data_IF_486269297534
#
_entry.id   IF_486269297534
#
_cell.length_a   1.000
_cell.length_b   1.000
_cell.length_c   1.000
_cell.angle_alpha   90.00
_cell.angle_beta   90.00
_cell.angle_gamma   90.00
#
_symmetry.space_group_name_H-M   'P 1'
#
loop_
_entity.id
_entity.type
_entity.pdbx_description
1 polymer ?
#
# COMPACT_ATOMS: atom_id res chain seq x y z
N UNK A 1 13.94 1.13 -0.60
CA UNK A 1 12.70 1.89 -0.52
C UNK A 1 11.94 1.20 1.01
N UNK A 2 12.33 1.82 1.83
CA UNK A 2 11.76 1.01 2.70
C UNK A 2 10.12 1.45 3.36
N UNK A 3 9.63 0.66 4.18
CA UNK A 3 7.98 0.98 4.39
C UNK A 3 7.74 2.22 4.83
N UNK A 4 8.57 2.82 5.92
CA UNK A 4 8.28 4.21 6.08
C UNK A 4 8.12 5.40 5.16
N UNK A 5 9.01 4.75 4.03
CA UNK A 5 9.46 5.85 2.64
C UNK A 5 7.87 5.55 1.64
N UNK A 6 7.21 4.29 1.43
CA UNK A 6 6.03 3.89 0.88
C UNK A 6 5.23 5.30 1.94
N UNK A 7 4.82 5.20 3.28
CA UNK A 7 3.92 6.16 3.79
C UNK A 7 4.17 7.27 4.11
N UNK A 8 5.21 7.68 3.67
CA UNK A 8 5.81 9.29 3.34
C UNK A 8 5.68 9.49 1.36
N UNK A 9 5.76 9.02 1.08
CA UNK A 9 5.44 8.73 -0.36
C UNK A 9 3.37 9.06 -0.53
N UNK A 10 2.85 8.23 0.29
CA UNK A 10 1.56 8.00 0.33
C UNK A 10 0.83 9.44 0.69
N UNK A 11 1.69 10.25 1.57
CA UNK A 11 0.98 11.55 1.65
C UNK A 11 0.78 12.65 0.63
N UNK A 12 1.00 12.25 -0.50
CA UNK A 12 1.20 12.79 -1.54
C UNK A 12 0.05 12.65 -2.46
N UNK A 13 -0.85 11.39 -2.09
CA UNK A 13 -2.20 11.81 -2.85
C UNK A 13 -3.24 12.15 -2.27
N UNK A 14 -3.91 12.13 -2.87
CA UNK A 14 -5.53 13.39 -3.19
C UNK A 14 -6.26 12.22 -1.83
N UNK A 15 -6.97 13.07 -1.23
CA UNK A 15 -8.17 12.38 -0.32
C UNK A 15 -9.27 13.57 -0.36
N UNK A 16 -10.22 13.12 0.16
CA UNK A 16 -11.96 14.17 0.05
C UNK A 16 -11.74 13.93 1.34
N UNK A 17 -12.04 14.96 2.09
CA UNK A 17 -12.46 15.48 2.80
C UNK A 17 -13.44 16.29 3.44
N UNK A 18 -14.37 16.27 4.32
CA UNK A 18 -15.30 17.54 4.59
C UNK A 18 -15.14 18.31 5.74
N UNK A 19 -14.79 19.49 5.43
CA UNK A 19 -14.63 20.44 6.69
C UNK A 19 -15.89 21.08 7.00
N UNK A 20 -14.91 21.62 8.23
CA UNK A 20 -16.08 22.03 9.16
C UNK A 20 -16.11 23.77 9.56
N UNK A 21 -14.97 23.89 8.84
CA UNK A 21 -14.42 25.61 8.62
C UNK A 21 -14.69 26.46 7.41
N UNK A 22 -14.41 27.67 7.61
CA UNK A 22 -14.58 28.19 5.81
C UNK A 22 -12.70 28.68 6.01
N UNK A 23 -12.32 28.82 5.13
CA UNK A 23 -10.90 29.34 4.44
C UNK A 23 -11.12 29.76 2.66
N UNK A 24 -10.31 30.29 2.62
CA UNK A 24 -10.25 30.81 1.25
C UNK A 24 -9.17 29.47 0.50
N UNK A 25 -8.84 30.11 -0.92
CA UNK A 25 -8.06 28.67 -0.87
C UNK A 25 -6.37 28.57 -0.93
N UNK A 26 -5.87 27.51 -0.53
CA UNK A 26 -4.63 27.27 -0.19
C UNK A 26 -3.62 27.18 -1.39
N UNK A 27 -2.81 28.40 -1.87
CA UNK A 27 -1.77 28.28 -2.45
C UNK A 27 -0.46 27.30 -2.04
N UNK A 28 -0.33 26.33 -2.46
CA UNK A 28 1.37 25.41 -2.47
C UNK A 28 2.11 25.32 -3.44
N UNK A 29 3.28 25.26 -2.80
CA UNK A 29 4.10 25.08 -4.04
C UNK A 29 4.08 23.75 -5.10
N UNK A 30 3.46 22.92 -4.80
CA UNK A 30 3.03 21.90 -5.67
C UNK A 30 1.49 22.15 -6.62
N UNK A 31 0.82 23.14 -6.30
CA UNK A 31 -0.55 23.29 -6.51
C UNK A 31 -1.54 23.70 -5.31
N UNK A 32 -2.46 23.66 -6.00
CA UNK A 32 -3.96 24.75 -4.98
C UNK A 32 -4.47 23.76 -4.66
N UNK A 33 -5.16 23.90 -3.62
CA UNK A 33 -6.30 23.43 -2.76
C UNK A 33 -7.58 24.39 -3.14
N UNK A 34 -8.40 23.81 -3.29
CA UNK A 34 -9.63 24.77 -3.16
C UNK A 34 -10.04 25.18 -2.10
N UNK A 35 -11.19 26.30 -1.92
CA UNK A 35 -11.69 27.09 -0.53
C UNK A 35 -12.27 25.97 0.11
N UNK A 36 -11.96 25.99 1.29
CA UNK A 36 -12.71 25.18 2.10
C UNK A 36 -14.08 25.69 2.24
N UNK A 37 -15.25 25.45 2.44
CA UNK A 37 -16.48 24.99 2.97
C UNK A 37 -17.23 24.20 3.53
N UNK A 38 -18.05 24.67 5.23
CA UNK A 38 -18.52 23.37 6.12
C UNK A 38 -19.73 23.24 5.19
N UNK A 39 -19.56 21.56 5.30
CA UNK A 39 -19.73 20.55 4.59
C UNK A 39 -19.94 20.67 3.16
N UNK A 40 -18.57 21.04 2.44
CA UNK A 40 -18.29 20.40 1.01
C UNK A 40 -17.75 19.86 0.74
N UNK A 41 -17.43 18.91 0.16
CA UNK A 41 -16.37 17.90 -0.08
C UNK A 41 -14.96 18.88 -0.34
N UNK A 42 -14.10 18.56 -0.21
CA UNK A 42 -12.92 18.99 -1.00
C UNK A 42 -11.51 18.03 -1.09
N UNK A 43 -11.08 17.59 -2.07
CA UNK A 43 -9.61 17.04 -2.16
C UNK A 43 -8.54 17.52 -1.79
N UNK A 44 -8.10 17.18 -0.70
CA UNK A 44 -6.57 17.85 -0.22
C UNK A 44 -5.42 16.67 -0.53
N UNK A 45 -3.98 16.89 -0.28
CA UNK A 45 -3.25 15.89 0.01
C UNK A 45 -3.34 15.12 1.50
N UNK A 46 -3.21 13.94 1.46
CA UNK A 46 -3.78 13.41 2.55
C UNK A 46 -2.65 13.88 4.31
N UNK A 47 -1.38 14.23 3.64
CA UNK A 47 -0.89 15.44 4.75
C UNK A 47 -1.63 16.51 5.61
N UNK A 48 -2.28 17.00 4.22
CA UNK A 48 -3.31 18.58 5.05
C UNK A 48 -4.43 17.47 5.50
N UNK A 49 -4.82 16.16 4.88
CA UNK A 49 -6.16 15.80 5.67
C UNK A 49 -6.00 15.55 7.11
N UNK A 50 -4.95 14.97 7.29
CA UNK A 50 -4.38 14.32 8.93
C UNK A 50 -4.36 15.55 9.23
N UNK A 51 -3.67 16.53 9.05
CA UNK A 51 -3.23 17.92 9.78
C UNK A 51 -4.20 18.78 10.60
N UNK A 52 -5.37 18.67 9.06
CA UNK A 52 -6.76 19.34 9.51
C UNK A 52 -7.62 18.21 10.59
N UNK A 53 -7.58 16.86 10.13
CA UNK A 53 -8.21 16.23 11.16
C UNK A 53 -7.71 16.17 12.79
N UNK A 54 -6.73 15.88 12.91
CA UNK A 54 -5.48 15.95 14.09
C UNK A 54 -6.46 17.29 15.16
N UNK A 55 -6.73 18.65 14.49
CA UNK A 55 -7.80 19.61 15.32
C UNK A 55 -8.77 19.73 15.14
N UNK A 56 -9.55 18.50 14.46
CA UNK A 56 -11.14 18.37 14.89
C UNK A 56 -11.49 19.22 13.61
N UNK A 57 -11.18 19.58 12.85
CA UNK A 57 -11.07 20.64 11.23
C UNK A 57 -12.43 19.97 10.16
N UNK A 58 -12.12 18.60 9.91
CA UNK A 58 -12.74 17.79 9.16
C UNK A 58 -12.86 16.51 9.27
N UNK A 59 -13.80 15.91 8.61
CA UNK A 59 -14.25 14.28 8.81
C UNK A 59 -13.52 13.83 7.44
N UNK A 60 -12.67 12.90 7.78
CA UNK A 60 -11.73 12.13 6.34
C UNK A 60 -12.89 11.49 6.13
N UNK A 61 -13.13 11.33 4.46
CA UNK A 61 -13.99 10.32 3.99
C UNK A 61 -13.48 9.27 3.16
N UNK A 62 -12.95 8.48 3.80
CA UNK A 62 -12.34 7.10 3.50
C UNK A 62 -12.61 6.54 1.98
N UNK A 63 -11.60 6.29 1.25
CA UNK A 63 -11.54 5.68 -0.45
C UNK A 63 -13.08 4.49 -0.49
N UNK A 64 -13.77 4.16 -1.58
CA UNK A 64 -14.69 3.66 -1.47
C UNK A 64 -14.55 2.19 -1.69
N UNK A 65 -13.46 1.82 -1.56
CA UNK A 65 -12.82 0.53 -1.68
C UNK A 65 -12.80 0.21 -0.25
N UNK A 66 -12.51 0.57 1.27
CA UNK A 66 -12.02 0.71 2.20
C UNK A 66 -13.15 0.65 3.16
N UNK A 67 -14.13 -0.42 2.69
CA UNK A 67 -15.73 -1.00 3.09
C UNK A 67 -14.97 -2.08 3.81
N UNK A 68 -16.34 -2.65 4.68
CA UNK A 68 -16.04 -4.06 5.14
C UNK A 68 -16.38 -5.19 3.70
N UNK A 69 -17.22 -4.94 2.77
CA UNK A 69 -18.02 -5.78 1.23
C UNK A 69 -16.81 -5.30 0.16
N UNK A 70 -16.27 -4.14 0.31
CA UNK A 70 -15.12 -4.32 -0.77
C UNK A 70 -13.70 -4.83 -0.49
N UNK A 71 -13.70 -4.88 0.69
CA UNK A 71 -12.58 -5.52 1.64
C UNK A 71 -12.94 -6.84 1.45
N UNK A 72 -14.12 -7.81 1.79
CA UNK A 72 -14.02 -9.11 1.81
C UNK A 72 -13.98 -9.86 -0.01
N UNK A 73 -14.49 -8.79 -0.81
CA UNK A 73 -14.60 -8.85 -2.24
C UNK A 73 -13.00 -9.36 -2.52
N UNK A 74 -12.13 -8.42 -2.67
CA UNK A 74 -10.78 -7.86 -2.93
C UNK A 74 -10.36 -9.62 -1.84
N UNK A 75 -10.58 -9.92 -0.84
CA UNK A 75 -9.84 -11.22 0.12
C UNK A 75 -10.59 -12.60 -1.18
N UNK A 76 -11.68 -12.28 -1.27
CA UNK A 76 -12.14 -13.68 -2.61
C UNK A 76 -11.70 -13.90 -3.86
N UNK A 77 -10.96 -12.79 -4.18
CA UNK A 77 -10.15 -12.51 -5.09
C UNK A 77 -9.03 -12.58 -5.32
N UNK A 78 -8.06 -12.33 -4.42
CA UNK A 78 -6.99 -12.77 -3.86
C UNK A 78 -7.37 -14.35 -3.70
N UNK A 79 -8.02 -14.77 -2.86
CA UNK A 79 -8.22 -16.49 -2.52
C UNK A 79 -8.07 -17.21 -3.85
N UNK A 80 -8.84 -16.76 -4.88
CA UNK A 80 -9.40 -17.57 -6.08
C UNK A 80 -8.26 -17.43 -7.45
N UNK A 81 -7.56 -15.97 -6.99
CA UNK A 81 -5.95 -16.09 -7.86
C UNK A 81 -4.74 -16.95 -7.84
N UNK A 82 -4.44 -17.66 -8.63
CA UNK A 82 -3.40 -17.93 -8.56
C UNK A 82 -2.22 -17.02 -8.16
N UNK A 83 -2.10 -15.81 -9.27
CA UNK A 83 -1.50 -15.12 -9.05
C UNK A 83 -1.56 -13.83 -7.93
N UNK A 84 -1.16 -13.12 -8.17
CA UNK A 84 -1.56 -11.48 -7.02
C UNK A 84 -2.91 -10.80 -7.97
N UNK A 85 -3.91 -11.01 -7.29
CA UNK A 85 -5.76 -9.83 -7.48
C UNK A 85 -4.65 -8.69 -7.65
N UNK A 86 -5.59 -7.68 -8.48
CA UNK A 86 -5.03 -6.34 -8.79
C UNK A 86 -5.87 -5.66 -7.36
N UNK A 87 -4.90 -4.92 -6.88
CA UNK A 87 -5.57 -4.07 -5.53
C UNK A 87 -5.44 -2.45 -6.34
N UNK A 88 -6.13 -1.46 -5.21
CA UNK A 88 -5.93 -0.18 -5.37
C UNK A 88 -4.09 -0.11 -5.08
N UNK A 89 -3.80 1.14 -5.96
CA UNK A 89 -2.67 1.39 -6.04
C UNK A 89 -2.22 2.36 -4.04
N UNK A 90 -1.19 1.85 -4.00
CA UNK A 90 -1.34 1.83 -2.42
C UNK A 90 -1.91 1.56 -1.34
N UNK A 91 -2.29 0.73 -1.69
CA UNK A 91 -3.20 -0.32 -0.75
C UNK A 91 -3.43 -0.13 0.70
N UNK A 92 -1.81 -1.01 1.02
CA UNK A 92 -2.03 -0.83 2.28
C UNK A 92 -0.97 0.30 3.32
N UNK A 93 -0.68 1.31 2.56
CA UNK A 93 -0.32 2.31 3.32
C UNK A 93 -1.25 3.30 3.62
N UNK A 94 -2.83 3.34 2.66
CA UNK A 94 -3.79 4.03 3.09
C UNK A 94 -4.44 3.40 3.70
N UNK A 95 -4.67 2.06 3.95
CA UNK A 95 -5.49 1.43 5.07
C UNK A 95 -4.37 1.94 6.26
N UNK A 96 -3.54 1.52 6.47
CA UNK A 96 -2.68 1.48 7.09
C UNK A 96 -2.50 2.84 8.43
N UNK A 97 -2.59 4.14 7.52
CA UNK A 97 -2.63 5.58 8.31
C UNK A 97 -3.96 6.10 8.55
N UNK A 98 -4.88 5.52 7.56
CA UNK A 98 -6.40 5.83 7.84
C UNK A 98 -6.98 5.17 9.12
N UNK A 99 -6.63 3.70 9.15
CA UNK A 99 -7.32 2.95 10.41
C UNK A 99 -6.39 3.08 11.43
N UNK A 100 -4.99 3.75 11.47
CA UNK A 100 -4.50 4.56 12.69
C UNK A 100 -4.79 5.86 13.12
N UNK A 101 -4.81 6.73 12.64
CA UNK A 101 -5.38 8.30 12.33
C UNK A 101 -6.31 8.81 12.64
N UNK A 102 -7.46 7.74 12.04
CA UNK A 102 -8.42 8.24 11.62
C UNK A 102 -9.74 7.24 12.09
N UNK A 103 -9.64 6.26 13.01
CA UNK A 103 -10.44 5.47 13.58
C UNK A 103 -11.78 6.04 14.12
N UNK A 104 -11.84 7.70 14.09
CA UNK A 104 -13.17 7.95 14.53
C UNK A 104 -13.87 8.21 13.08
N UNK A 105 -13.44 8.02 12.55
CA UNK A 105 -14.20 8.51 11.03
C UNK A 105 -14.58 7.23 10.19
N UNK A 106 -14.21 5.95 10.61
CA UNK A 106 -14.07 4.71 9.95
C UNK A 106 -14.95 3.77 11.05
N UNK A 107 -16.01 3.69 10.57
CA UNK A 107 -17.20 1.88 10.58
C UNK A 107 -16.53 0.83 10.73
N UNK A 108 -17.02 -0.08 11.56
CA UNK A 108 -16.47 -1.43 11.41
C UNK A 108 -14.86 -1.66 11.58
N UNK A 109 -14.23 -0.77 12.04
CA UNK A 109 -13.48 -0.74 11.74
C UNK A 109 -11.95 -2.10 12.48
N UNK A 110 -12.41 -2.62 13.46
CA UNK A 110 -11.78 -4.34 13.98
C UNK A 110 -11.92 -5.32 12.93
N UNK A 111 -13.14 -4.97 11.70
CA UNK A 111 -13.37 -5.97 10.98
C UNK A 111 -12.48 -5.88 9.68
N UNK A 112 -12.19 -4.21 9.37
CA UNK A 112 -11.80 -4.10 8.27
C UNK A 112 -10.02 -4.50 8.31
N UNK A 113 -9.88 -4.35 9.94
CA UNK A 113 -8.01 -3.95 10.03
C UNK A 113 -7.75 -5.76 9.59
N UNK A 114 -9.26 -6.55 10.35
CA UNK A 114 -9.09 -8.21 9.96
C UNK A 114 -8.79 -8.60 8.75
N UNK A 115 -9.89 -7.59 7.59
CA UNK A 115 -9.78 -8.03 6.75
C UNK A 115 -8.21 -7.99 5.75
N UNK A 116 -7.85 -6.79 6.27
CA UNK A 116 -6.75 -6.20 5.06
C UNK A 116 -5.55 -6.74 5.92
N UNK A 117 -5.68 -8.21 7.15
CA UNK A 117 -4.45 -8.38 7.29
C UNK A 117 -4.52 -9.56 7.09
N UNK A 118 -5.50 -10.25 6.85
CA UNK A 118 -5.71 -11.33 6.04
C UNK A 118 -5.50 -11.47 4.52
N UNK A 119 -5.73 -10.23 3.80
CA UNK A 119 -5.23 -10.38 2.33
C UNK A 119 -3.42 -9.76 2.00
N UNK A 120 -3.31 -9.48 3.06
CA UNK A 120 -1.53 -9.43 3.64
C UNK A 120 -0.66 -10.58 3.88
N UNK A 121 -1.66 -11.06 4.28
CA UNK A 121 -1.29 -12.93 5.04
C UNK A 121 -1.21 -13.66 3.93
N UNK A 122 -2.39 -13.76 3.12
CA UNK A 122 -1.98 -14.39 1.72
C UNK A 122 -1.58 -14.01 0.52
N UNK A 123 -1.29 -12.57 0.55
CA UNK A 123 0.19 -12.63 -0.70
C UNK A 123 1.37 -12.67 -0.48
N UNK A 124 1.45 -12.25 1.31
CA UNK A 124 2.86 -12.74 1.70
C UNK A 124 3.36 -14.22 1.70
N UNK A 125 2.12 -14.95 1.42
CA UNK A 125 2.13 -16.67 1.20
C UNK A 125 2.78 -16.84 -0.44
N UNK A 126 1.84 -15.65 -0.72
CA UNK A 126 2.41 -16.15 -2.47
C UNK A 126 3.46 -15.80 -2.94
N UNK A 127 3.95 -14.85 -2.31
CA UNK A 127 5.40 -14.25 -2.80
C UNK A 127 6.07 -14.92 -2.24
N UNK A 128 6.61 -15.45 -0.91
CA UNK A 128 7.20 -16.62 -0.54
C UNK A 128 6.96 -17.91 -1.44
N UNK A 129 5.91 -18.41 -1.95
CA UNK A 129 6.13 -19.63 -2.79
C UNK A 129 6.63 -19.27 -4.02
N UNK A 130 6.12 -17.92 -4.73
CA UNK A 130 6.89 -17.42 -5.50
C UNK A 130 7.95 -17.59 -5.86
N UNK A 131 8.94 -16.44 -4.92
CA UNK A 131 10.02 -16.77 -4.47
C UNK A 131 10.86 -18.48 -4.28
N UNK A 132 10.46 -19.21 -3.81
CA UNK A 132 11.00 -20.24 -3.57
C UNK A 132 11.19 -21.01 -5.02
N UNK A 133 9.67 -21.53 -5.26
CA UNK A 133 9.70 -21.77 -6.98
C UNK A 133 10.73 -20.78 -8.14
N UNK A 134 11.11 -19.88 -7.83
CA UNK A 134 12.39 -18.87 -8.48
C UNK A 134 13.36 -19.40 -8.45
N UNK A 135 14.31 -19.41 -6.93
CA UNK A 135 14.98 -20.12 -6.35
C UNK A 135 15.24 -21.35 -6.76
N UNK A 136 14.10 -21.74 -6.70
CA UNK A 136 14.84 -24.15 -7.07
C UNK A 136 14.36 -24.05 -8.81
N UNK A 137 13.96 -23.06 -9.69
CA UNK A 137 14.45 -23.10 -10.89
C UNK A 137 15.65 -22.81 -11.58
N UNK A 138 16.47 -23.32 -11.61
CA UNK A 138 17.86 -23.10 -12.43
C UNK A 138 17.67 -23.48 -13.65
N UNK A 139 17.52 -22.66 -15.00
CA UNK A 139 18.63 -21.50 -15.23
C UNK A 139 17.53 -20.00 -15.53
N UNK A 140 16.07 -19.74 -14.83
CA UNK A 140 15.47 -18.91 -15.12
C UNK A 140 16.43 -17.65 -14.14
N UNK A 141 16.54 -16.78 -15.49
CA UNK A 141 17.22 -15.18 -15.29
C UNK A 141 16.53 -14.01 -14.55
N UNK A 142 15.22 -14.52 -14.93
CA UNK A 142 14.09 -13.45 -14.58
C UNK A 142 12.18 -13.85 -14.21
N UNK A 143 11.94 -13.22 -13.35
CA UNK A 143 10.59 -13.54 -13.30
C UNK A 143 9.84 -12.41 -13.58
N UNK A 144 8.46 -12.51 -14.38
CA UNK A 144 7.63 -11.32 -13.85
C UNK A 144 6.32 -11.63 -12.97
N UNK A 145 6.18 -10.84 -12.26
CA UNK A 145 5.60 -10.84 -11.19
C UNK A 145 4.56 -9.22 -11.30
N UNK A 146 3.23 -9.61 -11.61
CA UNK A 146 2.70 -8.92 -11.63
C UNK A 146 1.68 -8.54 -10.53
N UNK A 147 0.58 -7.29 -10.25
CA UNK A 147 0.01 -6.67 -9.12
C UNK A 147 0.48 -7.17 -7.79
N UNK A 148 1.64 -6.96 -7.90
CA UNK A 148 2.38 -6.87 -6.57
C UNK A 148 2.55 -5.29 -5.96
N UNK A 149 1.67 -4.62 -5.00
CA UNK A 149 2.31 -3.45 -4.53
C UNK A 149 3.61 -2.90 -3.64
N UNK A 150 4.28 -1.78 -3.93
CA UNK A 150 5.69 -0.82 -3.92
C UNK A 150 5.27 -1.30 -2.31
N UNK A 151 4.38 -1.50 -1.43
CA UNK A 151 4.47 -1.30 -0.18
C UNK A 151 5.26 -2.80 0.11
N UNK A 152 4.45 -3.82 -0.68
CA UNK A 152 5.27 -5.67 -0.71
C UNK A 152 6.49 -5.80 -1.07
N UNK A 153 6.86 -4.69 -2.70
CA UNK A 153 8.31 -4.51 -2.87
C UNK A 153 9.50 -4.12 -1.61
N UNK A 154 9.19 -3.06 -1.57
CA UNK A 154 9.69 -2.54 -0.12
C UNK A 154 10.18 -3.54 1.08
N UNK A 155 9.52 -4.61 1.53
CA UNK A 155 9.45 -5.33 2.57
C UNK A 155 10.00 -6.40 2.12
N UNK A 156 10.21 -7.05 0.87
CA UNK A 156 10.71 -8.19 0.59
C UNK A 156 12.60 -8.52 -0.47
N UNK A 157 12.10 -6.95 -0.63
CA UNK A 157 13.61 -6.13 -1.81
C UNK A 157 15.03 -6.45 -0.95
N UNK A 158 14.86 -6.48 0.26
CA UNK A 158 16.26 -6.58 0.72
C UNK A 158 16.49 -8.23 0.30
N UNK A 159 15.58 -8.81 1.13
CA UNK A 159 16.09 -10.03 1.46
C UNK A 159 16.02 -10.86 -0.15
N UNK A 160 15.27 -10.37 -1.05
CA UNK A 160 15.51 -11.34 -2.75
C UNK A 160 16.94 -10.69 -3.11
N UNK A 161 17.28 -9.33 -2.96
CA UNK A 161 18.00 -8.81 -3.96
C UNK A 161 19.78 -9.77 -3.26
N UNK A 162 19.61 -9.61 -1.82
CA UNK A 162 20.79 -10.01 -0.99
C UNK A 162 20.80 -11.74 -1.85
N UNK A 163 19.75 -12.17 -1.35
CA UNK A 163 20.07 -13.77 -1.40
C UNK A 163 20.46 -14.34 -2.91
N UNK A 164 19.51 -13.59 -4.01
CA UNK A 164 20.16 -13.65 -5.50
C UNK A 164 21.22 -13.07 -5.65
N UNK A 165 21.85 -12.33 -5.25
CA UNK A 165 23.19 -11.86 -5.50
C UNK A 165 24.33 -13.10 -5.31
N UNK A 166 23.95 -13.47 -4.06
CA UNK A 166 24.63 -14.60 -3.23
C UNK A 166 24.58 -15.78 -3.85
N UNK A 167 23.75 -16.44 -4.57
CA UNK A 167 23.25 -17.32 -5.46
C UNK A 167 24.27 -17.36 -6.65
N UNK A 168 24.04 -16.19 -7.29
CA UNK A 168 24.62 -15.67 -8.69
C UNK A 168 26.37 -15.97 -7.67
N UNK A 169 26.73 -15.67 -7.02
CA UNK A 169 28.35 -16.13 -6.75
C UNK A 169 28.48 -17.81 -6.44
N UNK A 170 27.73 -17.76 -5.79
CA UNK A 170 28.57 -19.34 -5.82
C UNK A 170 27.65 -20.34 -7.15
N UNK A 171 26.70 -19.63 -7.96
CA UNK A 171 27.00 -20.80 -9.15
C UNK A 171 28.05 -20.22 -9.94
N UNK A 172 28.68 -18.94 -10.19
CA UNK A 172 29.72 -18.14 -10.94
C UNK A 172 31.04 -19.48 -10.34
N UNK A 173 31.10 -19.44 -8.90
CA UNK A 173 32.06 -19.50 -8.53
C UNK A 173 32.52 -21.26 -9.13
N UNK A 174 31.35 -21.80 -8.89
CA UNK A 174 31.33 -23.63 -9.60
C UNK A 174 31.77 -23.69 -10.58
N UNK A 175 31.15 -23.06 -11.39
CA UNK A 175 31.41 -23.25 -13.20
C UNK A 175 33.01 -22.73 -13.25
N UNK A 176 33.26 -21.68 -12.32
CA UNK A 176 35.49 -21.75 -12.59
C UNK A 176 35.89 -22.77 -12.21
N UNK A 177 35.39 -23.73 -11.29
CA UNK A 177 36.08 -25.28 -11.25
C UNK A 177 35.91 -26.31 -12.07
N UNK A 178 35.02 -26.32 -13.06
CA UNK A 178 34.68 -27.07 -14.01
C UNK A 178 35.60 -26.55 -15.24
N UNK A 179 36.37 -25.61 -14.77
CA UNK A 179 37.13 -25.16 -16.81
C UNK A 179 38.16 -25.01 -16.08
#
# INVERSE_FOLDING_TARGET
MDPKQCDFLLENEMIEIIPNFSSDSLQLICGEVDAFEPGIPVTVPIWVALHLRKRQRCVINPPPWLNPEGLKQMATQEAENEGFSKIPERFFETAHVLMTRCKEDIENLEIMRTLVKDIWDMRTSKMKTSTIKFLADEPRSDVQIDNVTQFEIAHVRNFLTNSTSTITKLSNFVTDFEV
#
